data_IF_061523411577
#
_entry.id   IF_061523411577
#
_cell.length_a   1.000
_cell.length_b   1.000
_cell.length_c   1.000
_cell.angle_alpha   90.00
_cell.angle_beta   90.00
_cell.angle_gamma   90.00
#
_symmetry.space_group_name_H-M   'P 1'
#
loop_
_entity.id
_entity.type
_entity.pdbx_description
1 polymer ?
#
# COMPACT_ATOMS: atom_id res chain seq x y z
N UNK A 1 -4.60 -19.90 -5.27
CA UNK A 1 -2.80 -19.63 -5.05
C UNK A 1 -2.49 -17.96 -5.35
N UNK A 2 -1.63 -17.59 -4.84
CA UNK A 2 -1.06 -16.35 -6.01
C UNK A 2 0.69 -16.14 -5.83
N UNK A 3 1.01 -15.37 -6.60
CA UNK A 3 2.49 -15.19 -6.36
C UNK A 3 2.80 -13.55 -6.93
N UNK A 4 3.63 -13.26 -6.12
CA UNK A 4 3.59 -11.76 -5.78
C UNK A 4 5.09 -11.79 -6.85
N UNK A 5 5.02 -10.80 -7.92
CA UNK A 5 6.40 -10.49 -9.36
C UNK A 5 6.35 -8.69 -8.84
N UNK A 6 7.02 -8.39 -8.03
CA UNK A 6 7.09 -6.86 -7.96
C UNK A 6 8.02 -6.83 -9.18
N UNK A 7 7.73 -5.66 -10.29
CA UNK A 7 8.43 -4.98 -10.95
C UNK A 7 7.79 -5.56 -12.57
N UNK A 8 6.72 -6.75 -13.31
CA UNK A 8 6.95 -6.89 -13.59
C UNK A 8 7.76 -7.13 -15.08
N UNK A 9 8.69 -7.61 -15.05
CA UNK A 9 9.61 -6.93 -15.94
C UNK A 9 10.67 -5.64 -16.16
N UNK A 10 10.38 -4.51 -14.79
CA UNK A 10 10.92 -3.72 -14.51
C UNK A 10 11.96 -3.98 -13.09
N UNK A 11 13.04 -2.67 -12.91
CA UNK A 11 13.33 -2.57 -11.85
C UNK A 11 12.05 -2.46 -10.69
N UNK A 12 12.33 -3.58 -10.05
CA UNK A 12 10.87 -3.85 -9.02
C UNK A 12 11.02 -1.95 -7.71
N UNK A 13 10.11 -2.06 -7.40
CA UNK A 13 10.28 -0.85 -6.34
C UNK A 13 8.46 -1.60 -5.37
N UNK A 14 8.70 -0.82 -4.36
CA UNK A 14 8.03 -0.57 -3.38
C UNK A 14 7.24 0.70 -3.29
N UNK A 15 6.23 0.40 -3.49
CA UNK A 15 5.12 1.93 -3.70
C UNK A 15 4.81 2.06 -2.22
N UNK A 16 5.43 3.03 -1.43
CA UNK A 16 5.21 3.58 0.46
C UNK A 16 4.26 4.68 0.35
N UNK A 17 2.80 3.33 0.70
CA UNK A 17 1.63 4.18 1.10
C UNK A 17 1.38 3.26 2.46
N UNK A 18 0.43 3.97 3.49
CA UNK A 18 0.00 3.65 4.52
C UNK A 18 -1.10 4.15 5.56
N UNK A 19 -1.32 3.23 6.38
CA UNK A 19 -2.88 3.61 7.14
C UNK A 19 -2.21 4.49 8.26
N UNK A 20 -3.53 5.42 8.63
CA UNK A 20 -2.78 6.86 9.40
C UNK A 20 -3.67 6.76 10.69
N UNK A 21 -3.57 6.60 11.69
CA UNK A 21 -4.70 6.58 12.65
C UNK A 21 -4.64 7.82 13.20
N UNK A 22 -5.66 8.68 12.86
CA UNK A 22 -6.30 9.98 13.92
C UNK A 22 -6.50 10.15 14.89
N UNK A 23 -6.04 10.77 16.00
CA UNK A 23 -6.51 10.89 17.04
C UNK A 23 -7.15 12.89 17.42
N UNK A 24 -8.17 12.43 17.79
CA UNK A 24 -9.10 13.81 17.70
C UNK A 24 -8.75 14.37 18.89
N UNK A 25 -8.78 16.12 18.94
CA UNK A 25 -8.28 16.94 20.36
C UNK A 25 -9.45 16.58 21.24
N UNK A 26 -9.06 15.86 22.33
CA UNK A 26 -10.42 15.71 23.28
C UNK A 26 -10.06 17.12 24.84
N UNK A 27 -11.06 17.42 25.50
CA UNK A 27 -11.40 17.88 26.58
C UNK A 27 -11.16 16.87 27.81
N UNK A 28 -11.08 15.22 27.72
CA UNK A 28 -11.61 14.23 28.72
C UNK A 28 -10.00 13.75 28.82
N UNK A 29 -9.65 14.31 30.20
CA UNK A 29 -8.01 13.74 30.23
C UNK A 29 -8.15 12.13 30.36
N UNK A 30 -9.16 11.05 31.02
CA UNK A 30 -9.05 9.44 31.07
C UNK A 30 -9.27 9.72 29.44
N UNK A 31 -9.71 10.10 28.26
CA UNK A 31 -10.03 9.72 26.82
C UNK A 31 -8.60 10.06 26.58
N UNK A 32 -8.21 11.28 26.59
CA UNK A 32 -6.71 11.55 26.09
C UNK A 32 -5.43 10.54 26.55
N UNK A 33 -5.37 10.03 27.77
CA UNK A 33 -5.00 9.27 28.29
C UNK A 33 -5.06 8.00 27.52
N UNK A 34 -6.38 7.25 27.45
CA UNK A 34 -6.63 6.13 26.80
C UNK A 34 -5.96 6.59 25.08
N UNK A 35 -6.15 7.55 24.46
CA UNK A 35 -5.94 7.83 23.18
C UNK A 35 -4.15 7.46 22.82
N UNK A 36 -3.03 7.87 24.70
CA UNK A 36 -1.57 7.70 24.07
C UNK A 36 -1.79 6.01 24.64
N UNK A 37 -2.28 5.01 25.26
CA UNK A 37 -1.77 3.60 25.76
C UNK A 37 -2.20 3.06 24.23
N UNK A 38 -3.59 3.54 23.44
CA UNK A 38 -3.76 2.92 21.96
C UNK A 38 -2.49 3.21 21.34
N UNK A 39 -1.96 4.25 21.00
CA UNK A 39 -1.20 4.30 20.15
C UNK A 39 0.41 3.82 20.45
N UNK A 40 0.49 3.43 21.73
CA UNK A 40 1.38 2.94 22.40
C UNK A 40 1.24 1.12 21.88
N UNK A 41 -0.05 0.91 21.98
CA UNK A 41 -0.32 -0.47 21.99
C UNK A 41 -0.22 -0.73 20.71
N UNK A 42 -0.32 0.23 19.70
CA UNK A 42 -0.37 0.04 17.94
C UNK A 42 1.09 -0.16 17.51
N UNK A 43 1.94 0.22 18.75
CA UNK A 43 3.12 0.56 18.21
C UNK A 43 4.09 -0.46 18.80
N UNK A 44 3.88 -1.65 19.48
CA UNK A 44 4.34 -2.43 20.52
C UNK A 44 5.21 -3.41 19.21
N UNK A 45 6.13 -4.01 19.40
CA UNK A 45 6.78 -5.14 18.38
C UNK A 45 6.03 -5.95 18.47
N UNK A 46 5.10 -6.89 19.10
CA UNK A 46 4.25 -7.78 18.83
C UNK A 46 2.90 -7.29 18.21
N UNK A 47 2.20 -6.32 18.57
CA UNK A 47 1.34 -5.82 17.81
C UNK A 47 1.66 -5.93 16.37
N UNK A 48 2.75 -4.78 16.17
CA UNK A 48 3.01 -5.08 14.61
C UNK A 48 2.76 -5.90 14.12
N UNK A 49 3.59 -7.15 14.52
CA UNK A 49 3.58 -8.68 13.79
C UNK A 49 2.39 -8.97 13.62
N UNK A 50 1.92 -8.68 14.64
CA UNK A 50 0.59 -10.16 14.49
C UNK A 50 -0.67 -8.93 13.61
N UNK A 51 -0.46 -7.98 13.70
CA UNK A 51 -1.73 -7.18 12.93
C UNK A 51 -0.94 -7.12 11.66
N UNK A 52 -0.14 -6.71 11.00
CA UNK A 52 1.01 -6.91 10.07
C UNK A 52 0.86 -8.61 8.72
N UNK A 53 0.81 -9.71 10.04
CA UNK A 53 0.91 -10.73 9.46
C UNK A 53 -0.43 -11.42 8.60
N UNK A 54 -1.40 -10.46 9.56
CA UNK A 54 -2.85 -10.95 9.49
C UNK A 54 -3.63 -10.12 8.25
N UNK A 55 -2.67 -8.95 8.07
CA UNK A 55 -3.04 -7.81 7.20
C UNK A 55 -2.20 -8.01 5.25
N UNK A 56 -1.24 -8.55 5.61
CA UNK A 56 -0.36 -8.42 4.98
C UNK A 56 0.64 -7.38 4.97
N UNK A 57 0.78 -6.27 5.15
CA UNK A 57 1.19 -5.52 5.01
C UNK A 57 2.62 -5.44 5.90
N UNK A 58 3.64 -4.40 5.20
CA UNK A 58 4.86 -3.97 5.90
C UNK A 58 4.57 -3.09 7.52
N UNK A 59 4.96 -3.95 8.68
CA UNK A 59 5.11 -2.86 9.94
C UNK A 59 5.68 -2.03 9.74
N UNK A 60 5.62 -0.46 10.69
CA UNK A 60 6.41 0.82 10.40
C UNK A 60 7.59 0.83 11.36
N UNK A 61 7.57 -0.36 11.57
CA UNK A 61 8.98 -0.91 12.96
C UNK A 61 9.85 -1.66 12.34
N UNK A 62 11.36 -1.14 12.28
CA UNK A 62 12.37 -2.41 11.06
C UNK A 62 12.79 -3.45 12.31
N UNK A 63 12.36 -2.72 13.83
CA UNK A 63 13.09 -4.11 14.67
C UNK A 63 11.76 -5.04 15.43
N UNK A 64 11.47 -5.69 14.35
CA UNK A 64 10.63 -6.71 14.17
C UNK A 64 10.87 -8.13 13.28
N UNK A 65 10.48 -9.22 14.80
CA UNK A 65 10.58 -10.35 13.38
C UNK A 65 9.75 -11.20 12.86
N UNK A 66 9.74 -10.82 11.15
CA UNK A 66 8.74 -11.68 10.36
C UNK A 66 9.35 -12.20 9.64
N UNK A 67 10.04 -13.76 10.18
CA UNK A 67 10.07 -14.84 9.98
C UNK A 67 9.40 -15.58 8.93
N UNK A 68 7.96 -14.86 9.89
CA UNK A 68 6.89 -15.68 9.66
C UNK A 68 5.84 -15.18 8.25
N UNK A 69 6.79 -13.97 7.60
CA UNK A 69 5.76 -13.43 6.84
C UNK A 69 5.70 -14.57 5.55
N UNK A 70 4.53 -14.13 4.47
CA UNK A 70 4.60 -15.25 2.91
C UNK A 70 5.83 -14.71 2.09
N UNK A 71 6.06 -15.28 1.50
CA UNK A 71 6.55 -14.57 0.30
C UNK A 71 6.47 -13.53 -0.42
N UNK A 72 5.47 -12.79 -0.30
CA UNK A 72 4.82 -11.14 -0.59
C UNK A 72 5.41 -10.43 0.17
N UNK A 73 4.98 -10.74 1.89
CA UNK A 73 5.96 -9.83 2.31
C UNK A 73 7.17 -9.90 2.68
N UNK A 74 8.17 -11.09 2.09
CA UNK A 74 9.31 -10.96 2.20
C UNK A 74 10.15 -10.40 1.03
N UNK A 75 9.42 -10.42 -0.14
CA UNK A 75 10.19 -9.59 -1.17
C UNK A 75 9.89 -8.25 -0.84
N UNK A 76 8.82 -7.93 -0.16
CA UNK A 76 8.52 -5.94 0.00
C UNK A 76 9.54 -5.60 0.87
N UNK A 77 10.39 -6.48 2.37
CA UNK A 77 11.10 -6.36 3.17
C UNK A 77 12.30 -6.41 2.52
N UNK A 78 12.52 -6.85 1.49
CA UNK A 78 13.75 -6.78 0.84
C UNK A 78 13.94 -5.78 -0.11
N UNK A 79 13.05 -5.23 -0.70
CA UNK A 79 13.02 -3.74 -1.53
C UNK A 79 13.03 -2.97 -0.75
N UNK A 80 12.21 -2.67 0.66
CA UNK A 80 12.56 -1.66 1.51
C UNK A 80 13.74 -1.62 2.10
N UNK A 81 14.52 -2.72 2.38
CA UNK A 81 16.30 -2.55 2.85
C UNK A 81 17.02 -2.10 1.61
N UNK A 82 16.60 -2.51 0.56
CA UNK A 82 17.51 -1.68 -0.49
C UNK A 82 17.10 -0.32 -1.00
N UNK A 83 16.02 0.10 -0.26
CA UNK A 83 15.71 1.88 -0.55
C UNK A 83 15.27 1.60 -2.22
N UNK A 84 14.57 0.49 -2.80
CA UNK A 84 14.24 0.85 -3.60
C UNK A 84 12.88 0.97 -3.78
N UNK A 85 11.99 2.07 -3.25
CA UNK A 85 10.29 2.89 -3.01
C UNK A 85 10.74 3.91 -4.01
N UNK A 86 9.29 3.95 -4.26
CA UNK A 86 8.63 4.96 -4.69
C UNK A 86 7.11 5.49 -3.89
N UNK A 87 7.17 6.98 -3.77
CA UNK A 87 5.73 7.42 -3.00
C UNK A 87 4.15 6.73 -3.54
N UNK A 88 3.98 7.00 -2.84
CA UNK A 88 2.13 6.01 -3.23
C UNK A 88 1.67 6.78 -4.34
N UNK A 89 1.69 6.31 -5.37
CA UNK A 89 1.09 6.72 -6.69
C UNK A 89 -0.31 7.69 -6.46
N UNK A 90 -0.95 7.53 -5.18
CA UNK A 90 -2.32 8.13 -5.31
C UNK A 90 -2.11 9.32 -4.85
N UNK A 91 -1.03 9.70 -4.37
CA UNK A 91 -0.60 10.97 -3.39
C UNK A 91 0.11 12.17 -4.76
N UNK A 92 0.29 11.27 -5.81
CA UNK A 92 1.12 11.27 -7.22
C UNK A 92 0.20 11.66 -8.45
N UNK A 93 -1.32 11.42 -8.13
CA UNK A 93 -2.41 11.69 -9.56
C UNK A 93 -3.71 12.80 -8.72
N UNK A 94 -4.12 12.82 -9.68
CA UNK A 94 -5.54 13.95 -9.17
C UNK A 94 -6.62 12.86 -8.81
N UNK A 95 -7.45 13.13 -8.58
CA UNK A 95 -8.66 12.89 -7.24
C UNK A 95 -9.17 11.66 -8.81
N UNK A 96 -9.05 12.77 -9.89
CA UNK A 96 -9.68 12.30 -11.14
C UNK A 96 -9.44 11.47 -12.02
N UNK A 97 -8.25 11.62 -12.08
CA UNK A 97 -7.28 10.54 -13.02
C UNK A 97 -7.12 9.20 -12.52
N UNK A 98 -7.04 8.91 -10.71
CA UNK A 98 -7.62 8.16 -9.97
C UNK A 98 -8.52 7.27 -10.38
N UNK A 99 -9.52 8.18 -10.14
CA UNK A 99 -11.32 7.33 -10.42
C UNK A 99 -11.15 7.38 -11.84
N UNK A 100 -10.44 7.51 -12.90
CA UNK A 100 -10.66 7.03 -14.42
C UNK A 100 -9.72 5.87 -14.66
N UNK A 101 -8.37 6.07 -13.73
CA UNK A 101 -7.71 4.88 -13.55
C UNK A 101 -8.78 3.64 -12.96
N UNK A 102 -9.33 3.60 -12.09
CA UNK A 102 -10.23 2.62 -11.51
C UNK A 102 -10.81 1.85 -12.31
N UNK A 103 -11.52 2.90 -12.94
CA UNK A 103 -12.53 3.18 -13.86
C UNK A 103 -12.28 2.04 -15.15
N UNK A 104 -10.76 2.18 -15.64
CA UNK A 104 -10.24 1.76 -17.15
C UNK A 104 -9.99 -0.06 -16.41
N UNK A 105 -9.21 -0.28 -15.17
CA UNK A 105 -8.84 -1.42 -14.56
C UNK A 105 -10.24 -2.44 -14.18
N UNK A 106 -10.98 -1.93 -13.76
CA UNK A 106 -12.76 -2.41 -13.52
C UNK A 106 -13.42 -3.06 -14.88
N UNK A 107 -13.22 -2.08 -15.88
CA UNK A 107 -13.79 -2.65 -16.97
C UNK A 107 -13.13 -3.85 -17.62
N UNK A 108 -11.49 -3.12 -18.26
CA UNK A 108 -10.85 -4.44 -18.77
C UNK A 108 -11.02 -6.02 -17.71
N UNK A 109 -11.05 -5.85 -16.26
CA UNK A 109 -10.85 -6.65 -15.55
C UNK A 109 -12.73 -8.14 -16.00
N UNK A 110 -13.61 -6.81 -15.86
CA UNK A 110 -14.65 -7.34 -16.21
C UNK A 110 -15.43 -7.59 -17.27
N UNK A 111 -14.68 -6.94 -18.57
CA UNK A 111 -14.76 -7.19 -20.24
C UNK A 111 -13.76 -8.58 -20.91
N UNK A 112 -13.74 -9.15 -21.20
CA UNK A 112 -12.75 -9.88 -22.06
C UNK A 112 -12.62 -9.51 -23.28
N UNK A 113 -13.39 -9.31 -23.82
CA UNK A 113 -13.29 -8.50 -25.45
C UNK A 113 -12.62 -7.47 -25.72
N UNK A 114 -12.33 -6.57 -24.28
CA UNK A 114 -11.14 -5.12 -24.27
C UNK A 114 -9.77 -6.20 -24.60
N UNK A 115 -9.34 -5.94 -25.56
CA UNK A 115 -7.79 -6.51 -25.55
C UNK A 115 -6.85 -5.70 -24.73
N UNK A 116 -5.73 -6.35 -24.22
CA UNK A 116 -4.36 -5.71 -23.58
C UNK A 116 -4.09 -4.13 -24.37
N UNK A 117 -3.37 -4.48 -25.58
CA UNK A 117 -3.00 -3.60 -26.29
C UNK A 117 -3.62 -2.10 -26.07
N UNK A 118 -5.34 -2.40 -26.25
CA UNK A 118 -6.54 -1.23 -25.66
C UNK A 118 -6.24 -0.74 -24.86
N UNK A 119 -6.55 -1.66 -23.92
CA UNK A 119 -6.12 -1.12 -22.77
C UNK A 119 -5.04 -0.36 -22.26
N UNK A 120 -3.98 -1.21 -22.57
CA UNK A 120 -2.56 -0.48 -22.06
C UNK A 120 -2.54 1.26 -23.67
N UNK A 121 -3.15 1.47 -24.65
CA UNK A 121 -3.27 2.45 -25.01
C UNK A 121 -4.09 3.73 -24.18
N UNK A 122 -5.29 3.48 -23.47
CA UNK A 122 -6.36 4.18 -22.91
C UNK A 122 -5.46 4.66 -21.81
N UNK A 123 -4.69 3.39 -21.14
CA UNK A 123 -3.98 4.15 -20.10
C UNK A 123 -3.05 5.26 -19.85
N UNK A 124 -2.42 4.88 -21.43
CA UNK A 124 -0.89 5.30 -21.64
C UNK A 124 -1.64 6.91 -21.85
N UNK A 125 -3.05 7.15 -22.65
CA UNK A 125 -3.38 8.38 -23.21
C UNK A 125 -4.26 8.73 -21.62
N UNK A 126 -4.11 8.00 -21.08
CA UNK A 126 -4.99 8.99 -19.34
C UNK A 126 -3.92 9.71 -18.76
N UNK A 127 -2.71 8.74 -18.47
CA UNK A 127 -1.54 9.27 -17.56
C UNK A 127 -1.02 10.56 -18.47
N UNK A 128 -0.74 10.38 -19.89
CA UNK A 128 0.03 11.93 -20.59
C UNK A 128 -1.03 13.06 -20.41
N UNK A 129 -2.33 12.80 -20.13
CA UNK A 129 -3.21 14.32 -19.65
C UNK A 129 -3.41 14.22 -18.16
N UNK A 130 -2.85 13.58 -17.35
CA UNK A 130 -2.57 14.03 -15.79
C UNK A 130 -2.11 14.81 -15.42
N UNK A 131 -2.82 15.82 -14.97
CA UNK A 131 -2.19 17.90 -14.24
C UNK A 131 -1.36 17.46 -12.69
#
# INVERSE_FOLDING_TARGET
DYSCLPGLGMNPRLGTGGDAFYFPVLKDDAKIAAQGELAALLLKPTTQVAFNLKKGSLPVRGDVDLSAANDCMQKGLALLDQGALLPDTNMLLTPDTANQMNTLFTEFFADTSISAADAQADFVKMIANAD
#
